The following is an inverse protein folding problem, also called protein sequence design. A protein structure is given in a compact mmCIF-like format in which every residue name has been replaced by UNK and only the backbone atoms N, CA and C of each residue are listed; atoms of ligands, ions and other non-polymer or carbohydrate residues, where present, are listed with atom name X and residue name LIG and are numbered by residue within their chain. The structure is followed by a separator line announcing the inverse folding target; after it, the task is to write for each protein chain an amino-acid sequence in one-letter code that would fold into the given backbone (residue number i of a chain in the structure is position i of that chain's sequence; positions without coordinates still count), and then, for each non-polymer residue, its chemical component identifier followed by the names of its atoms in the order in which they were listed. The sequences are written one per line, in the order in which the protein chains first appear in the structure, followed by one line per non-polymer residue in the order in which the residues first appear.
data_IF_722025715605
#
_entry.id   IF_722025715605
#
_cell.length_a   1.000
_cell.length_b   1.000
_cell.length_c   1.000
_cell.angle_alpha   90.00
_cell.angle_beta   90.00
_cell.angle_gamma   90.00
#
_symmetry.space_group_name_H-M   'P 1'
#
loop_
_entity.id
_entity.type
_entity.pdbx_description
1 polymer ?
#
# COMPACT_ATOMS: atom_id res chain seq x y z
N UNK A 1 -28.65 -6.45 -12.96
CA UNK A 1 -28.71 -4.97 -12.74
C UNK A 1 -29.45 -4.41 -11.60
N UNK A 2 -28.80 -4.59 -9.71
CA UNK A 2 -29.42 -4.29 -9.35
C UNK A 2 -29.86 -2.74 -9.52
N UNK A 3 -30.94 -2.07 -9.31
CA UNK A 3 -31.26 -1.01 -9.32
C UNK A 3 -30.74 -0.13 -8.17
N UNK A 4 -29.70 1.25 -8.24
CA UNK A 4 -29.13 1.50 -6.38
C UNK A 4 -30.34 2.20 -6.16
N UNK A 5 -30.86 1.48 -4.58
CA UNK A 5 -31.90 1.90 -4.01
C UNK A 5 -31.53 3.55 -3.80
N UNK A 6 -32.19 4.55 -3.63
CA UNK A 6 -32.32 5.82 -3.26
C UNK A 6 -31.45 5.64 -1.90
N UNK A 7 -30.49 6.70 -1.48
CA UNK A 7 -30.23 6.36 -0.43
C UNK A 7 -30.83 7.27 0.87
N UNK A 8 -31.35 6.76 2.01
CA UNK A 8 -32.15 7.39 2.56
C UNK A 8 -31.40 7.51 4.41
N UNK A 9 -31.94 8.50 5.16
CA UNK A 9 -31.42 8.51 6.49
C UNK A 9 -31.83 7.30 7.19
N UNK A 10 -30.72 7.11 7.91
CA UNK A 10 -30.52 5.75 8.78
C UNK A 10 -29.92 4.54 7.73
N UNK A 11 -29.49 4.64 6.88
CA UNK A 11 -28.94 3.57 5.65
C UNK A 11 -27.66 3.24 6.90
N UNK A 12 -27.55 2.26 6.54
CA UNK A 12 -26.12 1.57 6.18
C UNK A 12 -25.14 1.51 5.28
N UNK A 13 -23.96 2.18 5.39
CA UNK A 13 -22.56 1.92 4.42
C UNK A 13 -21.50 1.36 4.72
N UNK A 14 -21.04 0.83 4.02
CA UNK A 14 -19.74 -0.13 4.08
C UNK A 14 -18.57 0.50 4.05
N UNK A 15 -17.69 0.03 4.23
CA UNK A 15 -15.93 0.18 3.74
C UNK A 15 -15.01 -0.80 4.65
N UNK A 16 -14.78 -1.45 3.76
CA UNK A 16 -13.81 -2.82 4.38
C UNK A 16 -12.53 -2.04 3.84
N UNK A 17 -11.86 -2.39 5.06
CA UNK A 17 -10.22 -2.57 5.07
C UNK A 17 -9.55 -3.41 5.48
N UNK A 18 -8.13 -3.66 5.01
CA UNK A 18 -6.89 -4.38 5.40
C UNK A 18 -6.53 -4.07 6.41
N UNK A 19 -5.92 -4.93 7.35
CA UNK A 19 -5.47 -4.80 8.82
C UNK A 19 -4.19 -5.74 8.67
N UNK A 20 -3.22 -5.23 9.33
CA UNK A 20 -2.23 -5.90 9.82
C UNK A 20 -2.06 -6.11 11.31
N UNK A 21 -2.42 -7.46 11.58
CA UNK A 21 -2.94 -8.14 12.86
C UNK A 21 -1.80 -8.98 13.84
N UNK A 22 -1.02 -8.37 14.46
CA UNK A 22 -0.03 -9.13 15.78
C UNK A 22 -1.07 -10.21 16.44
N UNK A 23 -0.57 -11.63 16.15
CA UNK A 23 -0.73 -12.71 17.04
C UNK A 23 0.35 -13.04 17.99
N UNK A 24 -0.18 -12.81 19.25
CA UNK A 24 0.58 -12.99 20.62
C UNK A 24 0.56 -14.72 21.13
N UNK A 25 1.65 -14.95 21.54
CA UNK A 25 1.22 -16.38 22.28
C UNK A 25 0.74 -15.82 24.11
N UNK A 26 0.86 -16.60 24.74
CA UNK A 26 -0.02 -16.78 25.87
C UNK A 26 0.63 -15.75 27.26
N UNK A 27 2.09 -15.78 26.89
CA UNK A 27 3.00 -14.54 27.57
C UNK A 27 3.12 -12.89 26.90
N UNK A 28 2.27 -12.94 26.17
CA UNK A 28 2.05 -11.68 25.21
C UNK A 28 3.22 -11.38 23.75
N UNK A 29 3.93 -12.55 24.03
CA UNK A 29 5.26 -12.05 22.85
C UNK A 29 4.14 -12.24 21.40
N UNK A 30 5.18 -11.44 20.38
CA UNK A 30 4.73 -11.43 19.07
C UNK A 30 5.29 -12.41 18.37
N UNK A 31 4.15 -13.39 18.12
CA UNK A 31 4.45 -14.97 17.25
C UNK A 31 4.55 -14.49 15.53
N UNK A 32 3.49 -14.49 15.19
CA UNK A 32 3.62 -13.45 13.62
C UNK A 32 2.54 -12.65 13.46
N UNK A 33 2.60 -12.27 12.37
CA UNK A 33 1.55 -11.02 11.64
C UNK A 33 0.96 -11.73 10.25
N UNK A 34 -0.55 -11.17 10.65
CA UNK A 34 -1.64 -11.81 9.19
C UNK A 34 -2.12 -10.39 8.99
N UNK A 35 -2.58 -10.67 7.73
CA UNK A 35 -3.32 -9.58 6.79
C UNK A 35 -4.69 -9.93 7.38
N UNK A 36 -5.76 -9.44 7.72
CA UNK A 36 -7.11 -9.36 7.63
C UNK A 36 -7.94 -8.32 7.14
N UNK A 37 -8.82 -8.42 6.71
CA UNK A 37 -10.02 -7.82 5.75
C UNK A 37 -10.84 -7.68 6.70
N UNK A 38 -11.56 -6.34 6.96
CA UNK A 38 -12.65 -6.47 8.06
C UNK A 38 -13.28 -5.41 6.96
N UNK A 39 -14.60 -5.44 7.62
CA UNK A 39 -15.53 -3.50 7.63
C UNK A 39 -15.98 -2.67 8.92
N UNK A 40 -15.99 -1.50 8.13
CA UNK A 40 -16.61 -0.77 9.33
C UNK A 40 -17.78 -0.16 8.45
N UNK A 41 -18.91 0.00 9.28
CA UNK A 41 -20.14 0.10 9.18
C UNK A 41 -20.57 2.14 9.50
N UNK A 42 -21.11 2.71 8.89
CA UNK A 42 -21.47 4.02 8.59
C UNK A 42 -23.01 4.04 8.61
N UNK A 43 -23.47 5.15 9.09
CA UNK A 43 -25.04 5.52 9.23
C UNK A 43 -24.73 6.87 8.30
N UNK A 44 -25.90 6.38 7.23
CA UNK A 44 -26.87 8.28 6.70
C UNK A 44 -27.58 8.76 7.65
N UNK A 45 -26.76 10.28 8.04
CA UNK A 45 -27.26 10.89 8.89
C UNK A 45 -28.02 11.96 8.22
N UNK A 46 -27.13 12.15 6.94
CA UNK A 46 -28.16 13.63 6.06
C UNK A 46 -27.87 12.79 4.23
N UNK A 47 -29.19 13.34 3.59
CA UNK A 47 -28.94 12.89 2.42
C UNK A 47 -29.12 14.42 1.54
N UNK A 48 -28.74 14.39 0.73
CA UNK A 48 -29.09 15.49 -0.34
C UNK A 48 -28.86 15.22 -1.81
N UNK A 49 -28.91 15.94 -2.68
CA UNK A 49 -29.45 15.41 -4.17
C UNK A 49 -28.22 14.97 -5.20
N UNK A 50 -26.78 15.21 -4.57
CA UNK A 50 -25.16 14.99 -4.99
C UNK A 50 -24.83 13.74 -4.39
N UNK A 51 -24.98 14.08 -2.69
CA UNK A 51 -24.54 13.18 -1.72
C UNK A 51 -24.99 12.59 -0.61
N UNK A 52 -24.38 12.12 -0.08
CA UNK A 52 -24.92 11.76 1.70
C UNK A 52 -23.79 12.00 2.83
N UNK A 53 -24.01 11.92 3.46
CA UNK A 53 -23.71 12.62 4.82
C UNK A 53 -23.16 11.26 5.87
N UNK A 54 -22.17 10.39 5.99
CA UNK A 54 -21.76 9.55 6.57
C UNK A 54 -21.18 9.52 8.21
N UNK A 55 -21.71 8.85 9.47
CA UNK A 55 -21.31 9.05 10.78
C UNK A 55 -20.85 7.89 11.04
N UNK A 56 -19.85 7.26 11.71
CA UNK A 56 -18.97 6.20 12.47
C UNK A 56 -19.19 6.42 13.85
N UNK A 57 -20.64 6.99 14.53
CA UNK A 57 -20.97 6.35 15.52
C UNK A 57 -20.59 7.81 16.34
N UNK A 58 -20.30 7.11 17.68
CA UNK A 58 -20.08 8.08 18.98
C UNK A 58 -18.10 8.44 19.00
N UNK A 59 -18.00 9.87 18.84
CA UNK A 59 -16.50 10.30 18.08
C UNK A 59 -15.96 10.38 16.71
N UNK A 60 -16.96 9.80 16.42
CA UNK A 60 -16.46 9.81 14.61
C UNK A 60 -16.52 10.92 13.86
N UNK A 61 -15.83 11.51 13.05
CA UNK A 61 -15.80 12.46 12.33
C UNK A 61 -17.08 12.27 11.33
N UNK A 62 -17.66 13.35 11.10
CA UNK A 62 -19.09 13.23 9.20
C UNK A 62 -17.99 12.74 8.29
N UNK A 63 -18.40 12.25 7.45
CA UNK A 63 -18.18 12.66 6.05
C UNK A 63 -18.90 12.19 4.96
N UNK A 64 -18.74 13.57 3.98
CA UNK A 64 -19.46 13.41 3.25
C UNK A 64 -19.08 12.80 1.59
N UNK A 65 -20.40 12.16 1.01
CA UNK A 65 -19.97 11.08 0.18
C UNK A 65 -20.56 11.20 -1.26
N UNK A 66 -20.24 11.87 -2.51
CA UNK A 66 -20.59 12.05 -3.35
C UNK A 66 -21.42 10.52 -4.50
N UNK A 67 -22.66 10.67 -4.43
CA UNK A 67 -23.11 9.83 -5.48
C UNK A 67 -23.09 9.22 -6.62
N UNK A 68 -22.23 10.69 -7.27
CA UNK A 68 -22.26 10.87 -8.55
C UNK A 68 -19.93 10.18 -8.67
N UNK A 69 -19.65 9.97 -7.49
CA UNK A 69 -18.25 9.57 -7.83
C UNK A 69 -17.73 8.11 -7.85
N UNK A 70 -17.35 7.81 -8.89
CA UNK A 70 -16.55 6.83 -9.83
C UNK A 70 -15.24 6.08 -7.89
N UNK A 71 -15.16 6.72 -7.52
CA UNK A 71 -14.19 6.61 -6.16
C UNK A 71 -15.06 7.03 -4.79
N UNK A 72 -15.66 6.03 -4.30
CA UNK A 72 -16.34 6.68 -2.89
C UNK A 72 -15.62 6.17 -1.83
N UNK A 73 -16.26 7.11 -0.71
CA UNK A 73 -15.47 6.46 0.42
C UNK A 73 -15.78 5.09 0.95
N UNK A 74 -17.18 4.84 1.51
CA UNK A 74 -18.18 3.83 1.77
C UNK A 74 -19.01 3.87 0.61
N UNK A 75 -19.64 2.19 0.36
CA UNK A 75 -20.96 1.99 -0.35
C UNK A 75 -22.01 1.05 -0.09
N UNK A 76 -22.97 1.66 -0.36
CA UNK A 76 -24.34 0.77 0.42
C UNK A 76 -24.04 -0.27 0.34
N UNK A 77 -23.43 -1.11 -0.12
CA UNK A 77 -23.41 -2.67 -0.22
C UNK A 77 -22.05 -3.03 0.44
N UNK A 78 -22.07 -4.16 1.15
CA UNK A 78 -20.65 -4.82 1.12
C UNK A 78 -19.76 -5.30 -0.16
N UNK A 79 -20.59 -5.99 -0.43
CA UNK A 79 -20.27 -6.51 -2.14
C UNK A 79 -19.34 -5.08 -2.95
N UNK A 80 -20.27 -4.23 -3.21
CA UNK A 80 -19.35 -2.97 -4.03
C UNK A 80 -18.32 -2.44 -2.79
N UNK A 81 -18.49 -2.49 -1.61
CA UNK A 81 -17.40 -1.82 -0.55
C UNK A 81 -16.11 -2.93 -0.78
N UNK A 82 -16.37 -3.78 -1.20
CA UNK A 82 -15.27 -5.40 -1.13
C UNK A 82 -14.67 -5.17 -2.56
N UNK A 83 -15.62 -5.11 -3.96
CA UNK A 83 -14.70 -4.67 -4.63
C UNK A 83 -14.21 -3.26 -5.08
N UNK A 84 -14.21 -2.01 -4.12
CA UNK A 84 -14.11 -1.11 -3.80
C UNK A 84 -12.51 -1.23 -3.27
N UNK A 85 -12.25 -1.88 -2.36
CA UNK A 85 -11.35 -2.90 -1.61
C UNK A 85 -10.30 -3.52 -2.69
N UNK A 86 -10.81 -4.31 -3.30
CA UNK A 86 -9.76 -4.90 -4.56
C UNK A 86 -9.31 -3.94 -5.49
N UNK A 87 -9.94 -3.03 -5.81
CA UNK A 87 -9.88 -2.14 -6.44
C UNK A 87 -8.60 -1.30 -6.25
N UNK A 88 -8.48 -0.57 -5.22
CA UNK A 88 -7.50 0.14 -3.85
C UNK A 88 -6.14 -0.47 -3.99
N UNK A 89 -6.79 -1.88 -3.41
CA UNK A 89 -5.30 -2.68 -3.82
C UNK A 89 -4.40 -3.07 -4.98
N UNK A 90 -5.37 -3.39 -5.99
CA UNK A 90 -4.81 -3.54 -7.22
C UNK A 90 -4.31 -2.26 -7.94
N UNK A 91 -4.17 -0.95 -7.33
CA UNK A 91 -3.86 0.47 -7.58
C UNK A 91 -2.44 0.44 -6.65
N UNK A 92 -2.91 -0.15 -5.53
CA UNK A 92 -1.52 0.04 -4.78
C UNK A 92 -0.44 -0.82 -4.49
N UNK A 93 -0.65 -2.06 -5.25
CA UNK A 93 0.25 -2.68 -5.92
C UNK A 93 1.17 -2.34 -6.91
N UNK A 94 -0.28 -1.90 -8.44
CA UNK A 94 0.86 -1.24 -9.36
C UNK A 94 1.69 -0.07 -8.64
N UNK A 95 1.41 1.11 -8.11
CA UNK A 95 2.28 1.71 -7.32
C UNK A 95 3.90 1.45 -7.03
N UNK A 96 3.28 0.46 -5.84
CA UNK A 96 4.71 -0.02 -5.26
C UNK A 96 5.45 -1.15 -6.34
N UNK A 97 5.05 -1.66 -7.07
CA UNK A 97 5.44 -2.56 -8.70
C UNK A 97 6.98 -1.12 -9.15
N UNK A 98 5.71 0.22 -9.38
CA UNK A 98 6.69 0.53 -10.19
C UNK A 98 7.68 1.51 -9.29
N UNK A 99 7.62 2.02 -7.57
CA UNK A 99 8.95 2.14 -7.06
C UNK A 99 9.46 1.12 -7.00
N UNK A 100 9.50 0.23 -6.86
CA UNK A 100 10.30 -1.01 -6.68
C UNK A 100 11.08 -1.29 -7.84
N UNK A 101 10.57 -1.44 -9.21
CA UNK A 101 11.42 -0.84 -10.25
C UNK A 101 12.32 -0.10 -10.22
N UNK A 102 11.71 1.25 -9.94
CA UNK A 102 12.45 2.60 -9.51
C UNK A 102 14.03 1.87 -8.79
N UNK A 103 13.64 1.82 -7.37
CA UNK A 103 14.36 1.26 -6.76
C UNK A 103 15.38 0.79 -7.05
N UNK A 104 15.22 -0.55 -7.74
CA UNK A 104 16.16 -1.25 -8.35
C UNK A 104 17.23 -0.86 -9.88
N UNK A 105 16.65 0.11 -10.59
CA UNK A 105 17.49 0.73 -11.45
C UNK A 105 18.70 1.57 -10.82
N UNK A 106 17.76 2.38 -9.46
CA UNK A 106 18.85 3.43 -9.14
C UNK A 106 19.76 2.90 -8.43
N UNK A 107 19.49 1.23 -7.60
CA UNK A 107 20.80 0.93 -7.17
C UNK A 107 21.75 0.64 -8.28
N UNK A 108 20.94 -0.36 -9.14
CA UNK A 108 22.06 -0.79 -10.37
C UNK A 108 22.61 0.40 -10.78
N UNK A 109 22.32 1.67 -10.92
CA UNK A 109 23.28 2.99 -11.57
C UNK A 109 24.52 3.16 -10.94
N UNK A 110 24.08 3.17 -9.17
CA UNK A 110 24.88 3.66 -8.05
C UNK A 110 25.75 2.48 -7.95
N UNK A 111 25.79 1.48 -8.54
CA UNK A 111 26.86 -0.04 -8.59
C UNK A 111 27.89 0.54 -9.72
N UNK A 112 27.06 1.23 -10.68
CA UNK A 112 28.05 1.33 -11.96
C UNK A 112 28.65 2.49 -11.58
N UNK A 113 28.45 3.82 -10.83
CA UNK A 113 29.33 5.17 -10.74
C UNK A 113 30.03 4.37 -9.63
N UNK A 114 29.94 3.67 -8.87
CA UNK A 114 30.60 3.07 -7.46
C UNK A 114 31.82 2.31 -7.90
N UNK A 115 31.96 1.62 -9.51
CA UNK A 115 33.07 0.67 -10.04
C UNK A 115 33.30 1.93 -10.55
N UNK A 116 33.05 2.50 -11.51
CA UNK A 116 33.91 3.69 -11.85
C UNK A 116 34.63 4.71 -11.36
N UNK A 117 34.07 5.10 -9.82
CA UNK A 117 34.43 5.97 -8.77
C UNK A 117 35.92 5.06 -7.91
N UNK A 118 35.84 3.79 -8.39
CA UNK A 118 36.53 2.88 -7.43
C UNK A 118 37.73 2.37 -9.11
N UNK A 119 38.53 3.12 -9.31
CA UNK A 119 39.94 2.81 -10.11
C UNK A 119 40.68 1.64 -9.57
N UNK A 120 40.74 0.73 -10.75
CA UNK A 120 41.72 -0.50 -10.49
C UNK A 120 42.71 -0.10 -9.38
N UNK A 121 42.66 0.18 -7.92
CA UNK A 121 43.82 0.11 -7.43
C UNK A 121 44.54 -1.39 -6.75
N UNK A 122 45.36 -0.93 -8.26
CA UNK A 122 46.99 -1.85 -8.15
C UNK A 122 46.89 -3.60 -8.44
N UNK A 123 47.53 -3.59 -9.89
CA UNK A 123 48.40 -4.59 -9.61
C UNK A 123 49.27 -3.94 -9.52
N UNK A 124 50.23 -4.87 -8.40
CA UNK A 124 51.89 -4.22 -8.45
C UNK A 124 52.36 -4.69 -9.69
N UNK A 125 52.85 -2.93 -10.18
CA UNK A 125 54.06 -3.31 -11.08
C UNK A 125 55.26 -3.11 -10.64
N UNK A 126 55.88 -4.28 -9.81
CA UNK A 126 57.27 -4.41 -9.28
C UNK A 126 57.77 -5.57 -8.84
N UNK A 127 57.90 -6.74 -9.94
CA UNK A 127 58.74 -7.37 -9.54
C UNK A 127 59.93 -7.40 -11.28
N UNK A 128 60.73 -6.18 -10.72
CA UNK A 128 62.21 -5.96 -11.44
C UNK A 128 62.69 -7.24 -11.68
N UNK A 129 63.50 -6.82 -13.02
CA UNK A 129 64.34 -7.67 -13.15
C UNK A 129 65.40 -7.79 -12.29
N UNK A 130 65.67 -8.66 -11.95
CA UNK A 130 67.38 -8.91 -10.92
C UNK A 130 67.50 -10.39 -10.92
N UNK A 131 67.99 -11.05 -11.62
CA UNK A 131 69.15 -12.34 -11.67
C UNK A 131 69.42 -13.18 -13.18
N UNK A 132 70.35 -11.98 -14.03
CA UNK A 132 71.70 -12.95 -14.52
C UNK A 132 72.45 -12.82 -13.22
N UNK A 133 73.38 -13.81 -13.74
CA UNK A 133 74.53 -14.50 -13.54
C UNK A 133 74.54 -15.39 -11.59
N UNK A 134 74.47 -16.59 -11.29
CA UNK A 134 74.85 -17.62 -11.00
C UNK A 134 74.94 -18.90 -11.54
N UNK A 135 75.94 -19.90 -12.14
CA UNK A 135 75.85 -20.96 -13.16
C UNK A 135 76.95 -21.28 -14.06
#
# INVERSE_FOLDING_TARGET
MTEAATPQVGDTWYRYEDRRVGHADEWGDLVHVSVQVSHYTYTVTKVTPKGVWLSSGFGGSNRFVLLGARKRFAHPTKEEALESLMARKARQIRILEKQLEYARTARVMAESQLARLKPKTEQPADQAETLLDIG
#
